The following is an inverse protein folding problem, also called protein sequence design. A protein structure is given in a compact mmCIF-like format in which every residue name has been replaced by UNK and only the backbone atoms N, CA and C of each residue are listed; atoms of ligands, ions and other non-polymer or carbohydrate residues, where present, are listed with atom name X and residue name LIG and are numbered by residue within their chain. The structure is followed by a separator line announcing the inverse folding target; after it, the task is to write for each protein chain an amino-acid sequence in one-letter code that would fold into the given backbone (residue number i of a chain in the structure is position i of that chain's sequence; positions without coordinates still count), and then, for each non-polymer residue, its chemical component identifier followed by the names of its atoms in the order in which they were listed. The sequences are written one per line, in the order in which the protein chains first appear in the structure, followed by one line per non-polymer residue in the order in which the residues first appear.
data_IF_484644903375
#
_entry.id   IF_484644903375
#
_cell.length_a   1.000
_cell.length_b   1.000
_cell.length_c   1.000
_cell.angle_alpha   90.00
_cell.angle_beta   90.00
_cell.angle_gamma   90.00
#
_symmetry.space_group_name_H-M   'P 1'
#
loop_
_entity.id
_entity.type
_entity.pdbx_description
1 polymer ?
#
# COMPACT_ATOMS: atom_id res chain seq x y z
N UNK A 1 -0.93 -3.55 -13.18
CA UNK A 1 0.07 -3.81 -13.66
C UNK A 1 0.52 -5.28 -13.70
N UNK A 2 -0.05 -6.04 -14.44
CA UNK A 2 0.05 -7.95 -14.28
C UNK A 2 1.28 -8.24 -15.13
N UNK A 3 2.18 -7.43 -14.64
CA UNK A 3 4.00 -7.53 -15.98
C UNK A 3 4.73 -7.19 -14.72
N UNK A 4 6.00 -7.97 -15.34
CA UNK A 4 7.19 -7.25 -14.45
C UNK A 4 8.39 -7.84 -15.35
N UNK A 5 9.66 -7.13 -14.67
CA UNK A 5 10.53 -8.15 -14.76
C UNK A 5 11.72 -8.36 -13.85
N UNK A 6 12.57 -8.94 -13.60
CA UNK A 6 13.29 -9.73 -12.40
C UNK A 6 14.89 -9.02 -12.40
N UNK A 7 14.41 -7.44 -11.96
CA UNK A 7 15.50 -6.52 -11.84
C UNK A 7 15.41 -6.31 -10.11
N UNK A 8 16.49 -6.33 -9.63
CA UNK A 8 16.13 -6.28 -7.93
C UNK A 8 16.36 -4.55 -7.72
N UNK A 9 17.21 -3.59 -8.45
CA UNK A 9 17.65 -2.41 -8.38
C UNK A 9 16.66 -2.00 -8.75
N UNK A 10 16.01 -0.44 -8.10
CA UNK A 10 14.84 0.04 -8.60
C UNK A 10 15.18 1.60 -9.42
N UNK A 11 14.05 1.19 -10.48
CA UNK A 11 14.53 1.69 -11.55
C UNK A 11 14.04 3.81 -11.25
N UNK A 12 15.06 4.48 -11.64
CA UNK A 12 14.53 6.25 -11.43
C UNK A 12 12.89 6.46 -12.64
N UNK A 13 13.38 5.71 -13.78
CA UNK A 13 11.43 6.22 -14.31
C UNK A 13 10.55 5.62 -13.59
N UNK A 14 10.48 4.38 -13.23
CA UNK A 14 9.45 3.71 -12.22
C UNK A 14 8.89 4.45 -11.29
N UNK A 15 10.17 5.25 -10.87
CA UNK A 15 9.92 5.71 -9.04
C UNK A 15 9.34 6.87 -9.28
N UNK A 16 9.68 7.75 -11.04
CA UNK A 16 9.40 9.56 -10.93
C UNK A 16 7.49 8.86 -11.37
N UNK A 17 7.31 7.84 -12.51
CA UNK A 17 6.21 7.71 -12.99
C UNK A 17 5.22 7.53 -11.81
N UNK A 18 5.40 6.23 -10.79
CA UNK A 18 4.78 5.94 -8.89
C UNK A 18 4.09 7.24 -8.51
N UNK A 19 5.33 8.27 -8.25
CA UNK A 19 5.24 9.22 -7.29
C UNK A 19 4.33 10.26 -8.27
N UNK A 20 4.13 10.46 -9.48
CA UNK A 20 3.58 11.53 -10.15
C UNK A 20 2.24 10.71 -10.19
N UNK A 21 2.07 9.36 -10.24
CA UNK A 21 0.51 8.75 -10.19
C UNK A 21 -0.10 9.16 -9.25
N UNK A 22 0.56 8.92 -8.03
CA UNK A 22 0.39 9.19 -6.87
C UNK A 22 -0.08 10.60 -6.48
N UNK A 23 0.86 11.54 -6.69
CA UNK A 23 0.57 12.82 -6.73
C UNK A 23 -0.63 13.85 -7.71
N UNK A 24 -0.96 12.86 -8.84
CA UNK A 24 -2.68 13.08 -9.45
C UNK A 24 -3.56 12.56 -8.72
N UNK A 25 -3.34 11.61 -8.02
CA UNK A 25 -4.65 10.94 -6.94
C UNK A 25 -4.78 9.10 -8.13
N UNK A 26 -3.69 8.91 -8.75
CA UNK A 26 -3.73 7.95 -9.13
C UNK A 26 -2.95 6.68 -8.23
N UNK A 27 -3.71 6.09 -7.98
CA UNK A 27 -2.49 4.40 -7.56
C UNK A 27 -2.10 3.54 -8.25
N UNK A 28 -0.90 3.10 -8.74
CA UNK A 28 -0.66 2.06 -10.01
C UNK A 28 -0.48 0.63 -8.81
N UNK A 29 -0.97 -0.16 -9.08
CA UNK A 29 -0.92 -1.54 -8.63
C UNK A 29 -0.17 -2.24 -9.38
N UNK A 30 0.56 -3.00 -8.81
CA UNK A 30 1.47 -4.03 -9.66
C UNK A 30 1.85 -5.23 -9.29
N UNK A 31 2.49 -6.30 -9.83
CA UNK A 31 2.36 -7.62 -9.72
C UNK A 31 3.85 -7.70 -9.42
N UNK A 32 4.25 -8.35 -7.45
CA UNK A 32 4.94 -8.43 -7.67
C UNK A 32 6.41 -9.05 -8.04
N UNK A 33 5.97 -10.23 -8.83
CA UNK A 33 7.16 -10.92 -9.51
C UNK A 33 6.40 -12.49 -9.04
N UNK A 34 6.97 -13.65 -10.27
CA UNK A 34 6.94 -15.37 -9.84
C UNK A 34 8.28 -15.64 -10.02
N UNK A 35 9.49 -14.85 -9.61
CA UNK A 35 10.65 -15.39 -9.72
C UNK A 35 11.07 -16.26 -8.76
N UNK A 36 10.30 -16.70 -7.38
CA UNK A 36 10.88 -17.67 -6.09
C UNK A 36 10.56 -19.18 -6.97
N UNK A 37 11.57 -19.90 -5.50
CA UNK A 37 11.13 -21.24 -5.73
C UNK A 37 10.89 -21.91 -4.65
N UNK A 38 10.37 -20.86 -3.17
CA UNK A 38 10.52 -21.20 -2.03
C UNK A 38 10.59 -22.60 -1.59
N UNK A 39 10.12 -23.57 -2.38
CA UNK A 39 10.24 -24.84 -1.75
C UNK A 39 11.62 -25.55 -1.86
N UNK A 40 12.39 -24.61 -2.72
CA UNK A 40 14.07 -25.13 -2.84
C UNK A 40 14.51 -23.89 -2.49
N UNK A 41 14.15 -23.86 -1.44
CA UNK A 41 15.09 -22.32 -0.35
C UNK A 41 15.09 -20.74 -1.32
N UNK A 42 14.47 -20.98 -2.49
CA UNK A 42 14.90 -19.60 -3.24
C UNK A 42 13.85 -18.51 -2.92
N UNK A 43 13.76 -17.66 -2.05
CA UNK A 43 12.62 -16.50 -1.94
C UNK A 43 12.03 -16.08 -2.91
N UNK A 44 12.87 -15.68 -4.44
CA UNK A 44 12.99 -14.79 -4.81
C UNK A 44 12.80 -12.95 -4.83
N UNK A 45 12.91 -12.14 -5.55
CA UNK A 45 12.65 -10.52 -4.83
C UNK A 45 11.60 -10.01 -5.90
N UNK A 46 11.06 -8.97 -5.08
CA UNK A 46 9.95 -8.31 -5.70
C UNK A 46 10.98 -7.05 -6.97
N UNK A 47 10.30 -7.43 -8.15
CA UNK A 47 11.03 -7.16 -9.37
C UNK A 47 10.31 -5.55 -10.16
N UNK A 48 10.98 -4.78 -10.91
CA UNK A 48 10.30 -3.82 -11.64
C UNK A 48 9.45 -4.59 -12.05
N UNK A 49 8.43 -3.24 -12.33
CA UNK A 49 7.90 -1.90 -11.76
C UNK A 49 7.37 -2.05 -10.11
N UNK A 50 7.09 -2.99 -10.12
CA UNK A 50 6.52 -2.90 -8.54
C UNK A 50 7.60 -2.64 -7.23
N UNK A 51 9.02 -3.32 -7.63
CA UNK A 51 9.65 -2.46 -7.11
C UNK A 51 9.89 -1.26 -6.59
N UNK A 52 9.69 0.03 -6.97
CA UNK A 52 9.53 1.06 -6.56
C UNK A 52 8.52 1.97 -5.35
N UNK A 53 8.88 2.57 -4.50
CA UNK A 53 8.15 2.73 -3.44
C UNK A 53 7.09 3.69 -3.64
N UNK A 54 6.72 3.66 -4.71
CA UNK A 54 5.74 4.47 -5.20
C UNK A 54 4.30 3.59 -5.73
N UNK A 55 5.09 2.91 -5.87
CA UNK A 55 3.75 1.63 -6.76
C UNK A 55 3.61 0.38 -5.65
N UNK A 56 2.61 0.13 -5.57
CA UNK A 56 1.99 -1.02 -4.60
C UNK A 56 1.95 -2.30 -5.43
N UNK A 57 2.98 -2.73 -4.80
CA UNK A 57 3.68 -4.27 -5.14
C UNK A 57 2.59 -5.62 -4.52
N UNK A 58 2.01 -6.36 -5.10
CA UNK A 58 0.80 -7.27 -4.82
C UNK A 58 1.87 -8.72 -4.82
N UNK A 59 1.36 -9.42 -4.09
CA UNK A 59 2.08 -11.11 -3.49
C UNK A 59 1.05 -11.82 -3.83
N UNK A 60 1.11 -13.49 -3.85
CA UNK A 60 0.44 -14.12 -4.33
C UNK A 60 -0.14 -14.92 -3.44
N UNK A 61 -1.55 -14.88 -2.80
CA UNK A 61 -1.35 -16.57 -2.05
C UNK A 61 -2.20 -17.03 -2.26
N UNK A 62 -2.91 -18.67 -1.89
CA UNK A 62 -3.61 -19.60 -2.74
C UNK A 62 -5.16 -19.84 -1.62
N UNK A 63 -5.85 -20.46 -1.57
CA UNK A 63 -7.00 -20.59 -0.84
C UNK A 63 -7.06 -21.03 0.09
N UNK A 64 -5.86 -21.65 0.66
CA UNK A 64 -5.48 -21.74 2.14
C UNK A 64 -4.46 -20.03 3.00
N UNK A 65 -4.60 -19.40 2.24
CA UNK A 65 -3.77 -18.58 2.47
C UNK A 65 -2.16 -18.19 2.57
N UNK A 66 -1.78 -19.44 2.06
CA UNK A 66 -0.54 -20.15 2.11
C UNK A 66 0.42 -19.21 1.04
N UNK A 67 1.41 -18.34 1.16
CA UNK A 67 1.95 -17.46 0.16
C UNK A 67 2.26 -18.93 -1.21
N UNK A 68 2.11 -18.13 -2.14
CA UNK A 68 2.47 -19.27 -3.31
C UNK A 68 4.07 -19.82 -3.57
N UNK A 69 4.46 -20.42 -3.86
CA UNK A 69 5.77 -21.04 -4.06
C UNK A 69 6.62 -20.00 -5.20
N UNK A 70 5.45 -19.27 -6.34
CA UNK A 70 6.55 -18.37 -7.37
C UNK A 70 6.80 -16.85 -6.46
N UNK A 71 5.82 -16.67 -5.66
CA UNK A 71 5.89 -15.46 -5.40
C UNK A 71 6.82 -14.81 -4.72
N UNK A 72 7.43 -13.54 -4.96
CA UNK A 72 8.20 -12.58 -4.67
C UNK A 72 8.40 -12.44 -3.59
N UNK A 73 9.26 -12.27 -3.08
CA UNK A 73 9.59 -11.41 -1.37
C UNK A 73 9.83 -10.52 -1.30
N UNK A 74 9.86 -9.66 -0.54
CA UNK A 74 10.35 -8.56 0.05
C UNK A 74 12.00 -8.42 0.13
N UNK A 75 12.48 -7.22 -0.03
CA UNK A 75 14.15 -7.40 0.21
C UNK A 75 14.63 -6.23 0.96
N UNK A 76 15.51 -5.86 1.47
CA UNK A 76 15.16 -4.83 2.67
C UNK A 76 16.08 -3.37 2.36
N UNK A 77 16.03 -3.12 0.74
CA UNK A 77 16.43 -2.14 0.15
C UNK A 77 15.02 -1.11 0.25
N UNK A 78 15.19 -0.09 -0.33
CA UNK A 78 14.42 1.36 -0.26
C UNK A 78 13.99 0.87 -1.60
N UNK A 79 12.37 0.89 -1.65
CA UNK A 79 11.40 -0.01 -2.31
C UNK A 79 11.96 -2.05 -2.75
N UNK A 80 10.95 -2.79 -3.12
CA UNK A 80 10.99 -3.87 -3.34
C UNK A 80 10.66 -4.56 -2.11
N UNK A 81 9.40 -3.23 -1.44
CA UNK A 81 8.73 -4.71 -0.64
C UNK A 81 7.53 -4.95 -1.42
N UNK A 82 6.93 -5.95 -0.68
CA UNK A 82 5.26 -6.88 -0.44
C UNK A 82 4.78 -6.08 0.02
N UNK A 83 3.77 -4.80 -0.38
CA UNK A 83 3.01 -4.34 0.55
C UNK A 83 1.68 -5.25 0.65
N UNK A 84 0.90 -5.86 -0.03
CA UNK A 84 -0.22 -6.69 0.03
C UNK A 84 -0.62 -7.90 -0.53
N UNK A 85 -1.31 -8.96 -0.06
CA UNK A 85 -1.47 -10.00 -1.11
C UNK A 85 -3.04 -10.04 -1.51
N UNK A 86 -2.43 -11.02 -2.46
CA UNK A 86 -4.28 -11.63 -2.42
C UNK A 86 -3.99 -12.65 -3.57
N UNK A 87 -5.60 -13.25 -3.81
CA UNK A 87 -5.39 -14.63 -4.62
C UNK A 87 -4.72 -14.71 -5.77
N UNK A 88 -4.07 -15.58 -5.66
CA UNK A 88 -3.19 -15.41 -7.43
C UNK A 88 -2.66 -17.05 -7.62
N UNK A 89 -3.01 -18.10 -6.95
CA UNK A 89 -3.40 -19.39 -7.21
C UNK A 89 -4.50 -19.78 -7.89
N UNK A 90 -4.56 -20.59 -8.88
CA UNK A 90 -5.82 -21.41 -9.53
C UNK A 90 -6.91 -20.19 -9.70
N UNK A 91 -6.98 -18.86 -10.35
CA UNK A 91 -7.91 -17.82 -10.45
C UNK A 91 -7.83 -17.86 -11.66
N UNK A 92 -9.81 -18.63 -11.67
CA UNK A 92 -10.82 -18.87 -12.80
C UNK A 92 -10.97 -17.21 -13.67
N UNK A 93 -10.81 -16.90 -14.35
CA UNK A 93 -11.19 -15.46 -15.16
C UNK A 93 -11.75 -15.70 -16.74
N UNK A 94 -11.80 -14.93 -17.38
CA UNK A 94 -12.16 -14.24 -19.11
C UNK A 94 -10.75 -14.95 -19.19
N UNK A 95 -10.94 -15.48 -20.72
CA UNK A 95 -10.14 -16.19 -21.69
C UNK A 95 -10.29 -15.68 -22.60
N UNK A 96 -9.32 -15.86 -23.87
CA UNK A 96 -9.70 -15.56 -25.24
C UNK A 96 -10.41 -16.86 -25.96
N UNK A 97 -10.95 -16.55 -26.90
CA UNK A 97 -11.65 -17.69 -27.89
C UNK A 97 -9.73 -18.34 -28.37
N UNK A 98 -10.75 -19.64 -28.74
CA UNK A 98 -12.07 -20.61 -28.44
C UNK A 98 -12.31 -20.69 -26.65
N UNK A 99 -11.36 -20.97 -25.81
CA UNK A 99 -11.38 -21.18 -24.37
C UNK A 99 -12.11 -19.68 -23.96
N UNK A 100 -12.90 -19.55 -23.99
CA UNK A 100 -13.27 -18.16 -23.10
C UNK A 100 -13.38 -17.90 -21.81
N UNK A 101 -13.06 -18.94 -20.62
CA UNK A 101 -12.24 -19.01 -19.49
C UNK A 101 -11.76 -20.10 -19.42
N UNK A 102 -10.54 -19.56 -18.42
CA UNK A 102 -9.18 -20.28 -18.24
C UNK A 102 -8.90 -20.13 -16.95
N UNK A 103 -7.72 -20.94 -15.91
CA UNK A 103 -7.62 -21.09 -14.75
C UNK A 103 -5.99 -20.95 -14.96
N UNK A 104 -5.69 -19.52 -14.02
CA UNK A 104 -4.33 -19.48 -14.59
C UNK A 104 -3.69 -18.93 -12.91
N UNK A 105 -1.97 -19.13 -12.86
CA UNK A 105 -1.72 -18.87 -11.72
C UNK A 105 -0.67 -17.68 -11.99
N UNK A 106 -0.12 -16.30 -10.54
CA UNK A 106 0.68 -16.17 -10.77
C UNK A 106 0.33 -14.55 -10.06
N UNK A 107 1.26 -13.75 -9.41
CA UNK A 107 0.92 -12.65 -8.78
C UNK A 107 0.32 -11.46 -10.01
N UNK A 108 0.56 -11.73 -11.40
CA UNK A 108 -0.40 -11.55 -12.74
C UNK A 108 -1.97 -11.78 -12.11
N UNK A 109 -2.45 -12.44 -11.43
CA UNK A 109 -3.54 -12.65 -11.33
C UNK A 109 -4.36 -12.07 -9.76
N UNK A 110 -3.21 -11.81 -9.11
CA UNK A 110 -3.45 -11.13 -7.50
C UNK A 110 -3.83 -9.47 -7.25
N UNK A 111 -2.86 -8.84 -8.71
CA UNK A 111 -2.86 -7.66 -8.61
C UNK A 111 -4.15 -7.08 -9.43
N UNK A 112 -4.99 -7.60 -10.12
CA UNK A 112 -5.99 -7.17 -10.66
C UNK A 112 -7.66 -7.61 -9.62
N UNK A 113 -7.22 -8.60 -8.60
CA UNK A 113 -8.24 -8.32 -7.22
C UNK A 113 -7.91 -7.35 -6.16
N UNK A 114 -6.57 -7.03 -6.25
CA UNK A 114 -6.05 -5.68 -5.26
C UNK A 114 -6.85 -4.37 -6.20
N UNK A 115 -6.80 -4.54 -7.21
CA UNK A 115 -7.08 -3.16 -8.26
C UNK A 115 -8.63 -3.28 -8.22
N UNK A 116 -9.36 -3.96 -8.38
CA UNK A 116 -10.52 -4.20 -7.89
C UNK A 116 -11.07 -3.93 -6.62
N UNK A 117 -10.37 -4.45 -5.33
CA UNK A 117 -10.96 -3.39 -4.01
C UNK A 117 -10.41 -2.23 -4.29
N UNK A 118 -9.29 -1.57 -4.55
CA UNK A 118 -8.98 -0.31 -4.67
C UNK A 118 -10.08 0.29 -5.29
N UNK A 119 -10.98 0.09 -6.44
CA UNK A 119 -12.24 0.60 -6.93
C UNK A 119 -13.20 0.61 -6.11
N UNK A 120 -13.39 -0.08 -5.36
CA UNK A 120 -14.58 -0.02 -4.41
C UNK A 120 -13.96 0.52 -3.02
N UNK A 121 -13.09 0.92 -2.42
CA UNK A 121 -12.65 1.85 -1.44
C UNK A 121 -12.81 3.28 -2.15
N UNK A 122 -12.35 3.86 -3.44
CA UNK A 122 -12.52 4.54 -4.31
C UNK A 122 -13.70 5.23 -4.15
N UNK A 123 -14.63 4.24 -4.87
CA UNK A 123 -16.27 5.05 -5.18
C UNK A 123 -16.93 5.24 -3.85
N UNK A 124 -16.31 4.17 -2.51
CA UNK A 124 -17.31 4.53 -1.46
C UNK A 124 -16.58 5.48 -0.48
N UNK A 125 -15.43 6.18 -0.63
CA UNK A 125 -14.94 6.59 0.73
C UNK A 125 -14.55 8.25 -0.23
N UNK A 126 -13.96 8.02 -1.82
CA UNK A 126 -13.67 9.26 -2.78
C UNK A 126 -12.19 9.35 -2.27
N UNK A 127 -11.31 8.31 -2.06
CA UNK A 127 -9.89 8.60 -2.06
C UNK A 127 -9.14 8.43 -3.09
N UNK A 128 -7.90 8.52 -3.04
CA UNK A 128 -7.36 8.94 -4.48
C UNK A 128 -5.90 9.01 -3.99
N UNK A 129 -4.88 8.40 -4.98
CA UNK A 129 -3.94 8.40 -4.59
C UNK A 129 -2.68 7.90 -3.67
N UNK A 130 -2.56 8.51 -2.72
CA UNK A 130 -1.91 8.20 -0.93
C UNK A 130 -3.04 7.56 -0.02
N UNK A 131 -3.96 8.47 0.08
CA UNK A 131 -4.88 8.69 0.63
C UNK A 131 -5.65 6.60 0.66
N UNK A 132 -6.18 6.45 -0.79
CA UNK A 132 -6.32 5.27 -1.53
C UNK A 132 -5.38 3.72 -1.04
N UNK A 133 -4.33 4.53 -1.17
CA UNK A 133 -3.03 3.15 -0.80
C UNK A 133 -3.52 2.90 0.71
N UNK A 134 -3.38 3.99 1.53
CA UNK A 134 -2.94 3.52 3.42
C UNK A 134 -4.95 2.98 3.57
N UNK A 135 -5.39 3.49 3.10
CA UNK A 135 -6.94 2.34 3.50
C UNK A 135 -7.03 1.11 2.99
N UNK A 136 -6.05 0.66 1.99
CA UNK A 136 -6.27 -0.64 1.00
C UNK A 136 -5.08 -1.02 2.17
N UNK A 137 -4.12 -1.06 2.33
CA UNK A 137 -3.48 -1.73 3.98
C UNK A 137 -3.50 -1.68 5.47
N UNK A 138 -4.66 -0.92 5.86
CA UNK A 138 -5.23 -0.72 6.75
C UNK A 138 -6.47 -1.61 6.71
N UNK A 139 -7.08 -1.70 6.09
CA UNK A 139 -8.71 -2.69 4.95
C UNK A 139 -8.25 -4.02 5.00
N UNK A 140 -7.04 -4.73 5.64
CA UNK A 140 -6.84 -6.67 5.18
C UNK A 140 -7.10 -7.33 6.22
N UNK A 141 -7.15 -8.42 6.06
CA UNK A 141 -6.77 -9.55 6.96
C UNK A 141 -5.59 -9.46 7.10
N UNK A 142 -5.38 -9.62 8.33
CA UNK A 142 -3.86 -9.75 8.83
C UNK A 142 -3.69 -11.46 8.34
N UNK A 143 -2.47 -12.21 8.01
CA UNK A 143 -1.61 -13.15 8.03
C UNK A 143 -0.62 -13.42 8.84
N UNK A 144 -0.90 -14.91 9.54
CA UNK A 144 0.49 -15.40 10.42
C UNK A 144 1.42 -15.55 9.35
N UNK A 145 1.94 -15.19 8.66
CA UNK A 145 3.25 -15.37 7.77
C UNK A 145 4.15 -14.15 7.89
N UNK A 146 5.25 -14.06 7.54
CA UNK A 146 6.07 -13.36 7.39
C UNK A 146 6.10 -11.98 6.70
N UNK A 147 6.08 -11.23 7.28
CA UNK A 147 5.76 -9.46 6.74
C UNK A 147 6.36 -9.36 5.54
N UNK A 148 7.77 -10.06 5.38
CA UNK A 148 8.65 -9.53 3.99
C UNK A 148 7.71 -10.78 2.90
N UNK A 149 7.01 -11.53 3.05
CA UNK A 149 6.33 -12.63 2.58
C UNK A 149 4.86 -11.93 2.12
N UNK A 150 3.50 -11.26 2.77
CA UNK A 150 2.52 -10.93 3.30
C UNK A 150 2.13 -9.37 2.98
N UNK A 151 3.26 -8.57 3.19
CA UNK A 151 3.15 -7.30 3.22
C UNK A 151 2.25 -7.13 4.57
N UNK A 152 1.11 -6.24 4.51
CA UNK A 152 0.03 -5.52 5.48
C UNK A 152 -0.87 -6.75 5.72
N UNK A 153 -0.99 -7.50 4.19
CA UNK A 153 -1.97 -8.89 4.87
C UNK A 153 -2.43 -9.41 3.58
N UNK A 154 -3.78 -10.00 3.46
CA UNK A 154 -4.63 -10.41 2.92
C UNK A 154 -5.87 -9.15 2.26
N UNK A 155 -5.87 -9.00 1.12
CA UNK A 155 -6.73 -7.63 0.36
C UNK A 155 -8.12 -8.38 0.83
N UNK A 156 -9.10 -7.51 1.31
CA UNK A 156 -10.35 -7.41 1.81
C UNK A 156 -11.32 -6.52 0.88
N UNK A 157 -12.28 -6.94 0.57
CA UNK A 157 -13.14 -5.96 -0.16
C UNK A 157 -13.78 -5.40 0.69
N UNK A 158 -14.12 -3.82 0.76
CA UNK A 158 -14.90 -3.47 1.43
C UNK A 158 -16.49 -3.98 2.03
N UNK A 159 -16.71 -4.34 2.93
CA UNK A 159 -18.19 -4.61 3.80
C UNK A 159 -19.38 -3.35 3.32
N UNK A 160 -20.25 -3.64 3.30
CA UNK A 160 -21.72 -2.63 3.24
C UNK A 160 -22.32 -2.53 4.65
N UNK A 161 -21.88 -3.02 5.35
CA UNK A 161 -22.39 -2.97 6.77
C UNK A 161 -21.20 -1.63 7.26
N UNK A 162 -22.61 -0.14 7.00
CA UNK A 162 -22.21 1.12 8.01
C UNK A 162 -21.67 0.44 9.50
N UNK A 163 -20.80 0.23 9.33
CA UNK A 163 -20.34 0.18 10.86
C UNK A 163 -20.14 1.34 11.33
N UNK A 164 -21.29 2.02 12.25
CA UNK A 164 -21.44 3.08 12.83
C UNK A 164 -19.87 3.50 13.53
N UNK A 165 -19.35 3.99 12.95
CA UNK A 165 -18.06 4.81 13.10
C UNK A 165 -18.77 5.23 14.14
N UNK A 166 -18.59 5.15 15.52
CA UNK A 166 -18.82 6.20 16.70
C UNK A 166 -18.32 7.27 16.64
N UNK A 167 -18.51 8.77 16.35
CA UNK A 167 -18.16 10.45 15.91
C UNK A 167 -17.02 10.58 17.39
N UNK A 168 -15.88 9.65 17.40
CA UNK A 168 -15.05 10.35 17.87
C UNK A 168 -13.10 9.82 18.19
N UNK A 169 -12.79 8.63 17.36
CA UNK A 169 -11.95 8.22 16.85
C UNK A 169 -11.63 8.98 15.38
N UNK A 170 -10.59 9.98 15.35
CA UNK A 170 -10.43 10.75 14.10
C UNK A 170 -9.12 10.15 13.34
N UNK A 171 -8.88 10.32 12.35
CA UNK A 171 -7.98 9.43 11.73
C UNK A 171 -7.07 10.70 11.25
N UNK A 172 -5.55 10.49 11.42
CA UNK A 172 -4.92 11.71 10.61
C UNK A 172 -3.93 11.20 9.91
N UNK A 173 -3.84 12.32 8.40
CA UNK A 173 -2.25 12.16 7.60
C UNK A 173 -1.88 13.24 7.94
N UNK A 174 -0.64 13.11 8.35
CA UNK A 174 0.06 14.34 8.29
C UNK A 174 1.02 14.18 7.95
N UNK A 175 1.12 15.48 6.73
CA UNK A 175 2.24 15.44 6.68
C UNK A 175 3.74 16.33 6.82
N UNK A 176 5.01 16.13 6.44
CA UNK A 176 6.15 16.62 7.19
C UNK A 176 7.01 17.33 6.42
N UNK A 177 7.43 18.57 6.50
CA UNK A 177 7.86 19.70 6.00
C UNK A 177 8.93 19.15 5.94
N UNK A 178 9.79 19.39 4.50
CA UNK A 178 10.82 18.92 3.82
C UNK A 178 11.95 19.34 4.63
N UNK A 179 11.87 20.05 5.27
CA UNK A 179 13.20 20.48 6.49
C UNK A 179 13.72 19.32 7.68
N UNK A 180 12.15 18.87 7.94
CA UNK A 180 11.78 17.52 8.92
C UNK A 180 11.54 16.21 8.00
N UNK A 181 11.89 15.82 6.83
CA UNK A 181 11.10 14.55 6.50
C UNK A 181 12.40 13.50 6.58
N UNK A 182 13.89 14.32 6.63
CA UNK A 182 14.49 13.60 7.42
C UNK A 182 14.75 12.45 9.12
N UNK A 183 14.27 13.86 9.54
CA UNK A 183 13.68 13.19 11.05
C UNK A 183 12.26 12.64 11.44
N UNK A 184 11.87 12.27 10.16
CA UNK A 184 10.23 11.83 10.11
C UNK A 184 9.77 11.33 11.44
N UNK A 185 10.38 10.10 12.35
CA UNK A 185 10.24 9.71 13.50
C UNK A 185 10.63 10.50 15.11
N UNK A 186 11.28 11.56 14.89
CA UNK A 186 11.26 12.86 15.89
C UNK A 186 10.25 13.23 15.85
N UNK A 187 9.17 13.79 15.06
CA UNK A 187 7.90 14.02 14.70
C UNK A 187 6.80 12.97 14.82
N UNK A 188 7.12 11.87 14.49
CA UNK A 188 6.10 10.89 14.61
C UNK A 188 6.37 10.56 16.81
N UNK A 189 7.13 10.71 17.02
CA UNK A 189 7.98 10.88 18.43
C UNK A 189 6.71 11.60 19.54
N UNK A 190 6.98 13.06 18.56
CA UNK A 190 6.15 14.15 19.55
C UNK A 190 4.96 13.98 19.40
N UNK A 191 4.41 13.66 18.41
CA UNK A 191 2.69 13.16 18.10
C UNK A 191 2.79 11.94 19.55
N UNK A 192 3.49 11.15 19.65
CA UNK A 192 3.13 10.06 20.50
C UNK A 192 3.24 10.61 21.78
N UNK A 193 3.82 11.59 22.14
CA UNK A 193 4.07 12.49 23.09
C UNK A 193 2.66 13.26 23.65
N UNK A 194 1.90 13.41 22.86
CA UNK A 194 0.69 14.24 22.39
C UNK A 194 -0.36 13.58 22.93
N UNK A 195 -0.34 11.86 22.50
CA UNK A 195 -0.92 11.49 22.85
C UNK A 195 -2.16 11.20 21.75
N UNK A 196 -1.50 11.49 20.67
CA UNK A 196 -1.30 10.58 19.18
C UNK A 196 -0.70 9.16 18.85
N UNK A 197 -1.73 8.31 18.76
CA UNK A 197 -0.97 6.78 18.63
C UNK A 197 -0.72 6.75 16.55
N UNK A 198 0.52 6.93 16.86
CA UNK A 198 0.96 6.97 15.38
C UNK A 198 0.80 5.68 14.37
N UNK A 199 0.32 5.02 13.71
CA UNK A 199 0.02 3.75 13.10
C UNK A 199 1.04 3.51 12.39
N UNK A 200 1.61 4.29 10.97
CA UNK A 200 2.14 4.51 10.00
C UNK A 200 3.49 5.04 9.74
N UNK A 201 4.34 5.42 9.49
CA UNK A 201 5.28 5.89 9.07
C UNK A 201 5.69 5.90 7.21
N UNK A 202 5.96 7.04 7.01
CA UNK A 202 6.39 6.41 5.48
C UNK A 202 6.89 8.06 4.73
N UNK A 203 8.64 7.71 5.56
CA UNK A 203 9.47 8.69 5.26
C UNK A 203 10.09 8.95 3.31
N UNK A 204 9.84 7.67 2.39
CA UNK A 204 9.73 8.41 1.22
C UNK A 204 8.52 9.37 0.72
N UNK A 205 7.77 9.60 1.78
CA UNK A 205 6.58 10.82 1.20
C UNK A 205 6.10 11.98 2.23
N UNK A 206 7.13 11.55 3.25
CA UNK A 206 7.07 12.86 4.36
C UNK A 206 5.77 12.96 4.92
N UNK A 207 5.29 11.60 5.13
CA UNK A 207 3.37 11.56 5.91
C UNK A 207 3.61 10.86 6.89
N UNK A 208 2.69 11.04 8.01
CA UNK A 208 2.99 9.87 9.29
C UNK A 208 0.92 10.05 9.15
N UNK A 209 0.81 8.31 9.44
CA UNK A 209 -0.46 7.82 9.75
C UNK A 209 -0.71 8.03 11.08
N UNK A 210 -1.89 8.81 11.18
CA UNK A 210 -2.00 8.34 13.26
C UNK A 210 -3.35 8.61 13.38
N UNK A 211 -3.82 8.41 14.47
CA UNK A 211 -5.11 8.42 14.80
C UNK A 211 -5.20 9.33 16.71
N UNK A 212 -6.13 9.59 16.54
CA UNK A 212 -6.40 10.57 18.33
C UNK A 212 -7.95 11.02 18.12
N UNK A 213 -8.51 10.81 19.50
CA UNK A 213 -9.91 11.38 19.63
C UNK A 213 -9.95 12.74 19.90
N UNK A 214 -8.61 13.03 20.77
CA UNK A 214 -8.18 14.76 21.64
C UNK A 214 -7.47 15.64 21.21
N UNK A 215 -6.60 15.47 19.92
CA UNK A 215 -6.45 16.58 19.16
C UNK A 215 -7.04 17.02 18.19
N UNK A 216 -6.96 18.54 18.13
CA UNK A 216 -7.33 19.04 16.89
C UNK A 216 -6.32 19.56 15.81
N UNK A 217 -7.03 19.69 14.50
CA UNK A 217 -6.28 20.15 13.25
C UNK A 217 -5.23 21.39 13.60
N UNK A 218 -5.62 22.06 14.40
CA UNK A 218 -5.38 23.56 14.89
C UNK A 218 -3.37 23.14 15.86
N UNK A 219 -3.90 21.93 16.71
CA UNK A 219 -2.17 21.48 17.91
C UNK A 219 -2.07 20.46 16.72
N UNK A 220 -2.24 19.88 15.86
CA UNK A 220 -1.08 19.43 14.96
C UNK A 220 -0.92 19.87 13.95
N UNK A 221 -1.04 21.56 13.84
CA UNK A 221 -0.04 21.99 12.77
C UNK A 221 0.52 22.90 13.52
N UNK A 222 0.29 22.83 14.81
CA UNK A 222 1.22 23.39 15.58
C UNK A 222 2.79 23.15 16.41
N UNK A 223 2.46 21.61 16.20
CA UNK A 223 4.02 20.77 16.39
C UNK A 223 5.33 21.08 14.91
N UNK A 224 6.65 21.37 15.62
CA UNK A 224 7.24 21.44 14.66
C UNK A 224 7.66 20.50 13.83
N UNK A 225 7.65 20.78 12.11
CA UNK A 225 7.97 19.51 11.44
C UNK A 225 6.56 19.46 10.57
N UNK A 226 5.64 19.46 11.21
CA UNK A 226 4.21 19.64 10.48
C UNK A 226 3.42 19.98 10.11
N UNK A 227 3.46 19.96 8.22
CA UNK A 227 3.42 20.75 7.34
C UNK A 227 1.79 20.99 7.81
N UNK A 228 1.20 19.78 6.99
CA UNK A 228 -0.36 19.81 7.27
C UNK A 228 -0.88 18.94 8.42
N UNK A 229 -2.33 18.47 8.37
CA UNK A 229 -3.03 17.27 9.20
C UNK A 229 -4.27 17.60 8.69
N UNK A 230 -4.46 16.43 7.66
CA UNK A 230 -5.72 16.39 7.31
C UNK A 230 -6.59 14.63 8.16
N UNK A 231 -8.58 15.36 7.88
CA UNK A 231 -8.97 14.37 8.16
C UNK A 231 -9.36 13.29 7.37
N UNK A 232 -9.26 12.28 7.07
CA UNK A 232 -10.32 11.72 5.62
C UNK A 232 -10.66 12.12 4.15
N UNK A 233 -9.34 11.86 3.99
CA UNK A 233 -9.71 11.98 2.27
C UNK A 233 -9.70 13.33 1.46
N UNK A 234 -8.88 13.99 1.87
CA UNK A 234 -8.25 14.86 1.11
C UNK A 234 -7.19 15.32 1.24
N UNK A 235 -5.92 14.79 0.95
CA UNK A 235 -5.01 15.20 0.90
C UNK A 235 -4.61 16.34 -0.43
N UNK A 236 -4.76 17.53 0.16
CA UNK A 236 -4.26 18.61 -0.58
C UNK A 236 -3.25 18.58 -0.88
N UNK A 237 -2.06 18.14 -1.84
CA UNK A 237 -1.05 18.49 -2.05
C UNK A 237 -0.35 19.80 -2.64
N UNK A 238 0.24 20.23 -2.09
CA UNK A 238 0.87 21.72 -2.22
C UNK A 238 1.17 22.23 -3.47
N UNK A 239 0.13 22.89 -4.39
CA UNK A 239 0.61 24.08 -5.11
C UNK A 239 1.53 24.97 -5.16
N UNK A 240 3.11 24.46 -5.37
CA UNK A 240 4.49 24.99 -5.15
C UNK A 240 4.20 26.22 -6.12
N UNK A 241 3.99 27.60 -6.10
CA UNK A 241 4.45 28.52 -7.04
C UNK A 241 5.65 28.79 -7.49
#
# INVERSE_FOLDING_TARGET
MSLGADVREVHPPYVAAGRRALEQGSLIVAAAGNNASRSQGNPGFVGAPANSPYIMAVGAVDQSLQVADFSARAVPEDGGQVDIVAPGIDVYSSWIAPEVYNTISGTSMATPHVSGVAALIAESTGATGQDLWDQIITNVQPLNQDVADVGAGLSIAPSSTSAGRQPQDREWVITVDDAHTQDLELVADTLRSRGVQVTRTLPALGIIHAHSSNITKEELTGIVGVASADTNHRHQLRETN
#
